data_IF_679252990703
#
_entry.id   IF_679252990703
#
_cell.length_a   1.000
_cell.length_b   1.000
_cell.length_c   1.000
_cell.angle_alpha   90.00
_cell.angle_beta   90.00
_cell.angle_gamma   90.00
#
_symmetry.space_group_name_H-M   'P 1'
#
loop_
_entity.id
_entity.type
_entity.pdbx_description
1 polymer ?
#
# COMPACT_ATOMS: atom_id res chain seq x y z
N UNK A 1 -25.14 7.97 1.55
CA UNK A 1 -23.78 7.96 0.82
C UNK A 1 -23.40 6.01 1.52
N UNK A 2 -22.86 5.44 0.98
CA UNK A 2 -22.33 4.07 1.04
C UNK A 2 -20.48 5.00 1.09
N UNK A 3 -19.94 4.93 2.51
CA UNK A 3 -18.27 5.50 2.37
C UNK A 3 -17.90 4.59 1.92
N UNK A 4 -16.82 4.54 1.49
CA UNK A 4 -15.39 3.47 1.46
C UNK A 4 -14.49 3.64 2.77
N UNK A 5 -14.37 1.97 2.57
CA UNK A 5 -13.19 2.06 3.92
C UNK A 5 -11.76 1.62 3.37
N UNK A 6 -11.16 2.57 3.75
CA UNK A 6 -9.47 2.13 3.17
C UNK A 6 -8.59 2.93 4.22
N UNK A 7 -7.58 1.90 4.18
CA UNK A 7 -6.41 2.24 4.89
C UNK A 7 -5.12 2.16 3.99
N UNK A 8 -4.85 3.74 3.78
CA UNK A 8 -3.67 4.49 3.06
C UNK A 8 -2.56 4.71 3.46
N UNK A 9 -2.08 3.83 4.49
CA UNK A 9 -0.67 4.09 5.00
C UNK A 9 -0.19 2.73 5.67
N UNK A 10 0.08 1.74 4.64
CA UNK A 10 0.76 0.54 4.54
C UNK A 10 2.10 0.21 4.28
N UNK A 11 3.10 -0.10 5.06
CA UNK A 11 4.25 -0.43 4.74
C UNK A 11 4.10 -2.26 4.49
N UNK A 12 5.15 -2.36 3.27
CA UNK A 12 5.44 -3.57 3.30
C UNK A 12 6.61 -4.47 3.58
N UNK A 13 6.91 -5.98 3.48
CA UNK A 13 8.42 -6.18 3.65
C UNK A 13 9.27 -5.62 2.48
N UNK A 14 9.27 -4.77 1.99
CA UNK A 14 10.38 -3.87 1.06
C UNK A 14 10.59 -2.41 2.14
N UNK A 15 9.79 -2.40 2.96
CA UNK A 15 10.47 -1.15 4.09
C UNK A 15 10.97 -1.43 5.09
N UNK A 16 11.88 -0.49 5.16
CA UNK A 16 12.86 -0.49 6.68
C UNK A 16 12.17 -1.38 7.55
N UNK A 17 11.07 -0.81 8.23
CA UNK A 17 10.27 -1.02 8.98
C UNK A 17 9.39 -2.36 9.36
N UNK A 18 9.70 -3.04 8.13
CA UNK A 18 8.24 -4.35 7.68
C UNK A 18 8.95 -5.01 7.96
N UNK A 19 8.25 -6.37 7.96
CA UNK A 19 8.75 -7.91 7.84
C UNK A 19 8.54 -8.79 7.10
N UNK A 20 8.95 -10.04 6.91
CA UNK A 20 8.25 -11.12 5.70
C UNK A 20 6.80 -11.30 6.05
N UNK A 21 6.18 -11.16 7.16
CA UNK A 21 4.73 -11.71 7.23
C UNK A 21 4.15 -10.28 6.54
N UNK A 22 4.67 -9.47 6.17
CA UNK A 22 4.47 -7.90 5.95
C UNK A 22 4.15 -7.97 4.05
N UNK A 23 4.13 -9.20 3.33
CA UNK A 23 4.34 -9.44 1.84
C UNK A 23 2.78 -9.10 1.43
N UNK A 24 2.99 -7.98 0.54
CA UNK A 24 1.74 -7.26 -0.66
C UNK A 24 0.48 -8.43 -0.51
N UNK A 25 0.47 -9.69 -1.25
CA UNK A 25 -0.56 -10.89 -0.97
C UNK A 25 -1.07 -10.81 0.66
N UNK A 26 -0.43 -11.03 1.68
CA UNK A 26 -0.44 -10.90 3.73
C UNK A 26 -1.14 -9.80 3.81
N UNK A 27 -1.05 -8.72 3.20
CA UNK A 27 -1.24 -6.82 3.51
C UNK A 27 -2.93 -7.55 2.63
N UNK A 28 -3.54 -7.71 1.54
CA UNK A 28 -4.58 -7.73 0.83
C UNK A 28 -5.48 -8.87 1.20
N UNK A 29 -5.07 -9.80 1.48
CA UNK A 29 -5.31 -11.05 2.36
C UNK A 29 -5.83 -10.52 3.72
N UNK A 30 -4.99 -9.66 4.54
CA UNK A 30 -5.36 -8.99 5.70
C UNK A 30 -6.67 -7.68 5.79
N UNK A 31 -6.47 -7.07 4.49
CA UNK A 31 -7.14 -5.97 4.62
C UNK A 31 -8.54 -6.67 4.43
N UNK A 32 -8.51 -7.54 3.81
CA UNK A 32 -10.09 -8.21 3.00
C UNK A 32 -10.66 -8.77 4.59
N UNK A 33 -10.23 -9.76 5.26
CA UNK A 33 -10.75 -10.07 6.56
C UNK A 33 -11.18 -9.14 7.23
N UNK A 34 -10.80 -8.10 6.84
CA UNK A 34 -10.70 -6.50 7.98
C UNK A 34 -11.79 -5.79 7.30
N UNK A 35 -12.67 -6.12 6.67
CA UNK A 35 -13.30 -5.53 5.47
C UNK A 35 -13.04 -4.47 4.95
N UNK A 36 -12.42 -3.97 4.56
CA UNK A 36 -11.60 -3.11 4.17
C UNK A 36 -12.20 -3.46 2.37
N UNK A 37 -12.25 -1.74 1.77
CA UNK A 37 -12.41 -1.65 -0.11
C UNK A 37 -11.31 -1.63 -0.46
N UNK A 38 -10.03 -1.03 -0.37
CA UNK A 38 -8.99 -1.01 -0.99
C UNK A 38 -8.02 -0.62 0.36
N UNK A 39 -6.34 -0.62 -0.23
CA UNK A 39 -5.92 -0.13 0.51
C UNK A 39 -4.76 0.48 -0.58
N UNK A 40 -3.59 1.43 0.29
CA UNK A 40 -2.44 2.49 -0.31
C UNK A 40 -1.15 1.45 0.15
N UNK A 41 -0.03 0.99 -0.93
CA UNK A 41 0.90 -0.03 -0.34
C UNK A 41 2.20 1.68 -0.30
N UNK A 42 3.03 2.24 0.63
CA UNK A 42 3.63 3.47 0.94
C UNK A 42 4.88 3.19 1.54
N UNK A 43 5.81 2.13 1.06
CA UNK A 43 6.78 1.70 1.78
C UNK A 43 7.94 2.76 1.60
N UNK A 44 8.52 3.12 2.86
CA UNK A 44 9.46 4.46 3.24
C UNK A 44 10.09 4.46 1.92
N UNK A 45 10.33 5.57 1.11
CA UNK A 45 10.99 6.08 0.17
C UNK A 45 11.19 5.03 -1.21
N UNK A 46 10.12 4.73 -1.05
CA UNK A 46 10.37 2.99 -2.66
C UNK A 46 9.00 2.84 -2.61
N UNK A 47 8.54 3.05 -3.94
CA UNK A 47 7.18 2.14 -4.55
C UNK A 47 7.29 0.91 -5.33
N UNK A 48 8.59 0.28 -5.37
CA UNK A 48 8.64 -0.82 -5.94
C UNK A 48 7.95 -2.31 -5.88
N UNK A 49 7.65 -1.93 -4.56
CA UNK A 49 6.54 -3.43 -4.08
C UNK A 49 5.08 -3.21 -4.77
N UNK A 50 4.62 -2.09 -4.94
CA UNK A 50 3.57 -1.56 -5.91
C UNK A 50 3.03 -2.39 -6.86
N UNK A 51 4.06 -2.51 -7.75
CA UNK A 51 3.53 -4.09 -8.61
C UNK A 51 2.77 -4.96 -8.45
N UNK A 52 3.86 -5.85 -7.21
CA UNK A 52 3.09 -6.98 -6.42
C UNK A 52 1.57 -6.71 -5.63
N UNK A 53 1.46 -5.26 -5.10
CA UNK A 53 0.14 -5.22 -4.89
C UNK A 53 -0.75 -5.22 -5.71
N UNK A 54 -0.22 -4.50 -6.94
CA UNK A 54 -1.40 -4.54 -7.69
C UNK A 54 -1.62 -5.83 -8.21
N UNK A 55 -1.32 -6.86 -8.62
CA UNK A 55 -1.25 -8.71 -8.91
C UNK A 55 -2.37 -9.10 -7.79
N UNK A 56 -1.82 -9.22 -6.54
CA UNK A 56 -2.45 -9.60 -5.82
C UNK A 56 -4.21 -9.03 -5.14
N UNK A 57 -3.78 -7.43 -5.08
CA UNK A 57 -5.20 -6.96 -5.17
C UNK A 57 -6.03 -7.52 -6.50
N UNK A 58 -5.23 -6.93 -7.53
CA UNK A 58 -6.95 -7.33 -8.52
C UNK A 58 -7.12 -8.70 -8.77
N UNK A 59 -6.48 -10.20 -7.87
CA UNK A 59 -6.77 -11.29 -7.74
C UNK A 59 -7.34 -11.39 -6.98
N UNK A 60 -8.10 -10.34 -5.60
CA UNK A 60 -8.57 -10.84 -4.48
C UNK A 60 -10.10 -10.05 -4.96
N UNK A 61 -9.79 -9.20 -6.06
CA UNK A 61 -10.64 -8.10 -6.13
C UNK A 61 -11.12 -7.07 -5.16
N UNK A 62 -9.56 -6.38 -4.39
CA UNK A 62 -9.64 -5.18 -3.77
C UNK A 62 -9.24 -4.29 -4.55
N UNK A 63 -9.61 -2.97 -4.27
CA UNK A 63 -9.23 -2.15 -4.78
C UNK A 63 -7.97 -1.40 -3.87
N UNK A 64 -7.16 -0.93 -4.57
CA UNK A 64 -5.84 -0.26 -4.47
C UNK A 64 -5.18 0.66 -4.59
N UNK A 65 -4.62 1.57 -4.40
CA UNK A 65 -3.48 2.83 -4.61
C UNK A 65 -2.06 2.61 -4.75
N UNK A 66 -0.78 2.99 -5.08
CA UNK A 66 0.21 3.02 -4.86
C UNK A 66 1.02 3.98 -4.90
N UNK A 67 2.09 4.21 -4.15
CA UNK A 67 2.79 5.11 -3.06
C UNK A 67 3.94 5.27 -2.60
N UNK A 68 4.79 5.61 -1.97
CA UNK A 68 5.56 5.64 -1.19
C UNK A 68 5.22 6.97 0.55
N UNK A 69 6.08 6.53 1.38
CA UNK A 69 5.83 7.80 2.26
C UNK A 69 7.65 7.99 2.48
N UNK A 70 7.80 9.21 1.66
CA UNK A 70 8.89 10.41 1.76
C UNK A 70 9.33 10.77 3.13
N UNK A 71 10.27 10.24 3.21
CA UNK A 71 11.10 10.83 4.68
C UNK A 71 11.80 11.98 3.92
N UNK A 72 11.44 13.28 3.94
CA UNK A 72 12.75 14.35 4.16
C UNK A 72 13.89 14.71 4.32
N UNK A 73 14.47 15.32 4.15
CA UNK A 73 16.29 15.65 5.24
C UNK A 73 15.78 16.33 6.44
N UNK A 74 14.70 16.84 6.56
CA UNK A 74 14.28 17.34 7.93
C UNK A 74 13.25 16.23 8.91
N UNK A 75 13.09 15.37 8.68
CA UNK A 75 12.73 13.96 8.98
C UNK A 75 11.05 14.15 9.21
N UNK A 76 10.41 14.91 8.49
CA UNK A 76 9.43 15.35 7.73
C UNK A 76 8.51 14.11 7.25
N UNK A 77 7.66 13.37 7.34
CA UNK A 77 7.05 12.23 6.40
C UNK A 77 6.07 12.95 5.90
N UNK A 78 5.90 12.37 4.60
CA UNK A 78 4.67 12.36 3.54
C UNK A 78 4.47 11.38 3.01
N UNK A 79 3.09 11.51 2.52
CA UNK A 79 2.34 10.33 1.88
C UNK A 79 2.30 10.73 0.57
N UNK A 80 2.79 10.39 -0.17
CA UNK A 80 2.45 10.35 -1.89
C UNK A 80 2.06 9.57 -2.68
N UNK A 81 0.48 9.46 -3.05
CA UNK A 81 -0.19 8.40 -3.71
C UNK A 81 -0.85 8.77 -5.20
N UNK A 82 -0.64 7.69 -5.88
CA UNK A 82 -0.63 7.75 -7.37
C UNK A 82 -2.14 6.22 -7.82
N UNK A 83 -2.79 6.88 -8.89
CA UNK A 83 -3.72 6.08 -9.47
C UNK A 83 -3.23 5.20 -10.27
N UNK A 84 -2.38 5.31 -10.76
CA UNK A 84 -1.80 4.40 -11.71
C UNK A 84 -0.19 4.12 -11.25
N UNK A 85 0.01 2.71 -11.74
CA UNK A 85 1.60 1.81 -11.33
C UNK A 85 2.52 3.03 -11.90
N UNK A 86 2.39 3.36 -12.94
CA UNK A 86 3.43 4.33 -14.10
C UNK A 86 3.59 5.68 -13.17
N UNK A 87 2.90 6.19 -12.21
CA UNK A 87 3.36 7.20 -11.60
C UNK A 87 3.98 6.47 -10.50
N UNK A 88 4.01 5.53 -9.94
CA UNK A 88 4.63 5.30 -8.68
C UNK A 88 5.79 4.69 -8.79
#
# INVERSE_FOLDING_TARGET
>A
MNGMRLDLHIHSCLSPCGDLEMSPRAIVERARAAGLDGVALTDHNSARNTPALADCSRSAGLACLFGLEVCTAEEVHTLALFDTLEQA
#
